data_IF_327030312211
#
_entry.id   IF_327030312211
#
_cell.length_a   1.000
_cell.length_b   1.000
_cell.length_c   1.000
_cell.angle_alpha   90.00
_cell.angle_beta   90.00
_cell.angle_gamma   90.00
#
_symmetry.space_group_name_H-M   'P 1'
#
loop_
_entity.id
_entity.type
_entity.pdbx_description
1 polymer ?
#
# COMPACT_ATOMS: atom_id res chain seq x y z
N UNK A 1 1.27 -23.95 -8.92
CA UNK A 1 2.98 -24.37 -8.12
C UNK A 1 2.67 -25.62 -7.49
N UNK A 2 3.73 -26.84 -7.20
CA UNK A 2 3.27 -27.66 -6.34
C UNK A 2 4.47 -27.96 -5.60
N UNK A 3 5.41 -26.95 -5.83
CA UNK A 3 6.85 -26.08 -4.88
C UNK A 3 6.58 -24.91 -4.26
N UNK A 4 7.28 -24.88 -2.78
CA UNK A 4 6.98 -23.47 -2.65
C UNK A 4 8.85 -22.86 -2.15
N UNK A 5 8.84 -21.62 -2.09
CA UNK A 5 9.89 -21.29 -1.00
C UNK A 5 9.76 -20.38 -0.16
N UNK A 6 10.27 -20.65 1.07
CA UNK A 6 10.60 -19.83 2.44
C UNK A 6 11.75 -18.71 2.04
N UNK A 7 11.63 -17.81 2.35
CA UNK A 7 12.83 -17.16 2.10
C UNK A 7 12.80 -16.01 3.59
N UNK A 8 13.95 -15.47 3.97
CA UNK A 8 13.79 -14.64 5.24
C UNK A 8 15.04 -13.38 4.29
N UNK A 9 14.36 -12.22 4.38
CA UNK A 9 15.22 -11.17 3.95
C UNK A 9 15.30 -10.04 5.06
N UNK A 10 16.77 -9.67 5.74
CA UNK A 10 16.91 -8.78 6.17
C UNK A 10 17.52 -7.33 5.78
N UNK A 11 16.83 -5.82 6.16
CA UNK A 11 17.44 -4.93 5.74
C UNK A 11 17.77 -3.73 6.92
N UNK A 12 18.48 -3.14 7.45
CA UNK A 12 18.36 -1.87 8.22
C UNK A 12 17.55 -0.99 8.02
N UNK A 13 16.98 -0.57 8.69
CA UNK A 13 15.73 0.70 8.47
C UNK A 13 16.09 1.82 9.58
N UNK A 14 16.20 2.98 9.35
CA UNK A 14 15.94 4.19 10.26
C UNK A 14 14.88 4.49 10.73
N UNK A 15 14.79 4.99 11.70
CA UNK A 15 13.59 5.35 13.11
C UNK A 15 12.75 6.36 11.47
N UNK A 16 11.17 5.85 11.39
CA UNK A 16 10.48 6.73 10.41
C UNK A 16 10.05 7.93 11.03
N UNK A 17 10.74 8.77 12.44
CA UNK A 17 10.46 10.00 13.15
C UNK A 17 11.43 10.81 14.13
N UNK A 18 13.11 10.06 13.35
CA UNK A 18 14.00 10.68 13.69
C UNK A 18 13.90 11.91 14.41
N UNK A 19 13.43 12.97 13.91
CA UNK A 19 13.20 14.58 14.26
C UNK A 19 11.68 14.88 14.44
N UNK A 20 10.49 14.46 14.49
CA UNK A 20 9.23 14.73 14.44
C UNK A 20 8.13 13.96 13.49
N UNK A 21 6.89 13.93 13.71
CA UNK A 21 5.89 13.31 12.92
C UNK A 21 5.04 15.13 12.41
N UNK A 22 5.51 15.03 10.55
CA UNK A 22 5.18 15.51 9.80
C UNK A 22 4.25 15.17 9.12
N UNK A 23 2.79 15.90 9.13
CA UNK A 23 1.43 15.42 8.73
C UNK A 23 1.54 14.84 7.00
N UNK A 24 1.02 14.64 6.59
CA UNK A 24 0.78 13.80 4.98
C UNK A 24 -0.42 14.03 4.32
N UNK A 25 -0.29 14.90 3.35
CA UNK A 25 -1.73 14.88 2.52
C UNK A 25 -1.92 13.55 1.71
N UNK A 26 -3.40 12.81 2.26
CA UNK A 26 -4.31 12.02 1.78
C UNK A 26 -5.24 12.02 0.89
N UNK A 27 -4.93 11.41 -0.04
CA UNK A 27 -5.89 11.38 -1.17
C UNK A 27 -7.22 10.29 -1.11
N UNK A 28 -8.33 11.10 -1.19
CA UNK A 28 -9.72 9.81 -0.83
C UNK A 28 -9.64 9.32 -2.28
N UNK A 29 -9.60 8.50 -2.29
CA UNK A 29 -9.83 7.92 -3.47
C UNK A 29 -11.62 6.86 -3.79
N UNK A 30 -12.00 7.33 -5.28
CA UNK A 30 -13.39 7.34 -5.72
C UNK A 30 -13.52 6.46 -7.09
N UNK A 31 -12.15 5.99 -7.89
CA UNK A 31 -12.27 5.02 -8.64
C UNK A 31 -11.55 3.76 -8.16
N UNK A 32 -10.67 3.52 -7.63
CA UNK A 32 -10.39 2.36 -7.30
C UNK A 32 -10.85 1.87 -6.14
N UNK A 33 -10.61 0.48 -5.85
CA UNK A 33 -10.96 0.05 -4.78
C UNK A 33 -9.57 -0.80 -4.27
N UNK A 34 -9.20 -0.91 -2.93
CA UNK A 34 -8.30 -1.45 -2.59
C UNK A 34 -8.61 -3.38 -2.30
N UNK A 35 -9.89 -3.83 -2.10
CA UNK A 35 -10.18 -5.10 -1.44
C UNK A 35 -11.74 -4.92 -1.35
N UNK A 36 -12.36 -5.99 -2.16
CA UNK A 36 -13.70 -6.05 -2.13
C UNK A 36 -14.42 -7.54 -1.27
N UNK A 37 -15.75 -7.74 -1.01
CA UNK A 37 -16.20 -8.64 -0.02
C UNK A 37 -16.05 -9.81 -0.61
N UNK A 38 -15.32 -11.24 0.31
CA UNK A 38 -15.19 -12.46 -0.05
C UNK A 38 -13.72 -11.97 -1.23
N UNK A 39 -13.31 -11.13 -1.35
CA UNK A 39 -11.83 -11.07 -2.09
C UNK A 39 -10.17 -11.37 -0.79
N UNK A 40 -9.56 -11.04 -1.09
CA UNK A 40 -8.47 -11.32 -0.55
C UNK A 40 -7.32 -10.53 0.36
N UNK A 41 -8.26 -9.20 0.94
CA UNK A 41 -7.86 -8.35 1.39
C UNK A 41 -7.09 -8.33 2.72
N UNK A 42 -7.73 -9.21 3.45
CA UNK A 42 -6.97 -9.88 4.75
C UNK A 42 -5.95 -10.31 4.43
N UNK A 43 -5.43 -11.00 3.77
CA UNK A 43 -4.12 -11.55 3.68
C UNK A 43 -2.95 -10.84 2.90
N UNK A 44 -1.93 -10.73 3.37
CA UNK A 44 -0.42 -10.03 2.99
C UNK A 44 -0.56 -10.70 1.82
N UNK A 45 -1.35 -10.75 0.57
CA UNK A 45 -0.80 -11.16 -0.74
C UNK A 45 -0.16 -10.03 -1.86
N UNK A 46 0.89 -10.33 -2.52
CA UNK A 46 1.25 -9.56 -3.80
C UNK A 46 0.75 -8.93 -4.65
N UNK A 47 -0.71 -9.80 -4.82
CA UNK A 47 -1.97 -9.09 -6.13
C UNK A 47 -2.53 -7.64 -5.32
N UNK A 48 -2.66 -7.56 -4.32
CA UNK A 48 -3.17 -6.78 -3.23
C UNK A 48 -2.59 -5.25 -3.33
N UNK A 49 -1.43 -5.58 -3.36
CA UNK A 49 0.09 -4.52 -3.42
C UNK A 49 -0.01 -3.77 -5.30
N UNK A 50 0.28 -4.81 -5.79
CA UNK A 50 -0.09 -4.70 -7.25
C UNK A 50 -0.71 -4.17 -7.89
N UNK A 51 -2.34 -4.40 -7.19
CA UNK A 51 -3.85 -3.66 -7.75
C UNK A 51 -3.39 -2.09 -7.33
N UNK A 52 -2.59 -1.58 -6.18
CA UNK A 52 -3.03 -0.25 -5.40
C UNK A 52 -1.88 0.40 -5.86
N UNK A 53 -1.31 0.20 -6.88
CA UNK A 53 -0.09 0.70 -7.68
C UNK A 53 -0.75 1.72 -8.43
N UNK A 54 -1.81 1.59 -9.39
CA UNK A 54 -2.21 3.13 -10.12
C UNK A 54 -3.17 3.61 -9.44
N UNK A 55 -3.76 4.05 -8.16
CA UNK A 55 -4.21 4.63 -7.24
C UNK A 55 -3.04 5.30 -6.63
N UNK A 56 -2.37 4.91 -6.15
CA UNK A 56 -1.19 5.72 -5.56
C UNK A 56 -0.29 6.47 -6.59
N UNK A 57 -0.38 6.33 -7.78
CA UNK A 57 0.35 7.10 -9.01
C UNK A 57 -0.74 8.15 -9.60
N UNK A 58 -1.73 7.65 -9.00
CA UNK A 58 -2.80 9.18 -9.36
C UNK A 58 -2.63 9.79 -8.27
N UNK A 59 -2.85 9.71 -7.11
CA UNK A 59 -2.39 10.10 -5.80
C UNK A 59 -1.10 11.23 -5.87
N UNK A 60 -0.24 10.47 -6.47
CA UNK A 60 1.30 11.18 -6.36
C UNK A 60 1.26 12.33 -7.63
N UNK A 61 1.02 11.87 -8.71
CA UNK A 61 0.92 12.63 -9.73
C UNK A 61 -0.17 14.19 -9.48
N UNK A 62 -0.53 13.83 -8.26
CA UNK A 62 -2.19 15.18 -8.12
C UNK A 62 -1.42 15.87 -6.16
N UNK A 63 0.20 15.74 -6.45
CA UNK A 63 0.64 15.76 -5.36
C UNK A 63 0.61 15.70 -3.85
N UNK A 64 -0.41 14.18 -3.36
CA UNK A 64 -0.76 13.80 -2.53
C UNK A 64 0.65 12.61 -2.43
N UNK A 65 0.71 12.20 -1.02
CA UNK A 65 1.58 10.89 -0.44
C UNK A 65 1.10 9.72 -0.75
N UNK A 66 -0.06 9.86 0.06
CA UNK A 66 -0.97 8.21 0.09
C UNK A 66 -2.35 8.48 -0.09
N UNK A 67 -3.18 6.93 -0.62
CA UNK A 67 -4.71 7.06 -0.92
C UNK A 67 -5.03 6.57 0.74
N UNK A 68 -6.18 7.12 0.91
CA UNK A 68 -6.94 6.74 1.62
C UNK A 68 -8.02 6.01 0.93
N UNK A 69 -7.98 4.55 1.61
CA UNK A 69 -8.94 3.71 1.13
C UNK A 69 -10.67 3.61 1.93
N UNK A 70 -11.60 4.07 0.99
CA UNK A 70 -12.95 3.69 1.57
C UNK A 70 -13.28 2.39 0.69
N UNK A 71 -14.92 1.90 1.54
CA UNK A 71 -15.47 0.95 1.25
C UNK A 71 -16.63 0.60 -0.26
#
# INVERSE_FOLDING_TARGET
>A
SKTYLFCIILSPVGAYYAEGLNPVKIFVENEYVRAVKGGIGFAKAGGNYAASLRAQKKAYDMGYSQVLWLD
#
